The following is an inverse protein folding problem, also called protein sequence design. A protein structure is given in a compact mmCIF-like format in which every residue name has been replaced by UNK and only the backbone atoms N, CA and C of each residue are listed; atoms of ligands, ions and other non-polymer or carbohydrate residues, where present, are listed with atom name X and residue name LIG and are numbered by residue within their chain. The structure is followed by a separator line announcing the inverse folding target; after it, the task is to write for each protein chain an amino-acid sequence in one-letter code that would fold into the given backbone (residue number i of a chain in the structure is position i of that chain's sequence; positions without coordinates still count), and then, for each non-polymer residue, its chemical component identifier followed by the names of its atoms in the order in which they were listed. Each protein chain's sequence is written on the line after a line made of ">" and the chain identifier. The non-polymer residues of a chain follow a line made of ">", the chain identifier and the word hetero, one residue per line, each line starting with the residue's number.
data_IF_874286503287
#
_entry.id   IF_874286503287
#
_cell.length_a   1.000
_cell.length_b   1.000
_cell.length_c   1.000
_cell.angle_alpha   90.00
_cell.angle_beta   90.00
_cell.angle_gamma   90.00
#
_symmetry.space_group_name_H-M   'P 1'
#
loop_
_entity.id
_entity.type
_entity.pdbx_description
1 polymer ?
#
# COMPACT_ATOMS: atom_id res chain seq x y z
N UNK A 1 -13.66 -26.08 -17.73
CA UNK A 1 -14.14 -25.90 -15.98
C UNK A 1 -13.86 -24.77 -15.61
N UNK A 2 -14.94 -24.13 -15.52
CA UNK A 2 -15.28 -22.83 -14.64
C UNK A 2 -14.57 -22.79 -13.93
N UNK A 3 -13.25 -22.06 -13.37
CA UNK A 3 -12.64 -21.38 -12.81
C UNK A 3 -13.90 -20.72 -11.46
N UNK A 4 -13.45 -20.84 -10.43
CA UNK A 4 -14.05 -20.23 -9.84
C UNK A 4 -13.45 -19.20 -8.94
N UNK A 5 -14.10 -17.56 -9.04
CA UNK A 5 -13.19 -16.52 -9.26
C UNK A 5 -12.22 -16.15 -7.60
N UNK A 6 -11.68 -16.13 -7.55
CA UNK A 6 -10.75 -16.65 -6.65
C UNK A 6 -10.36 -14.90 -5.70
N UNK A 7 -10.55 -14.40 -4.76
CA UNK A 7 -10.36 -13.23 -4.13
C UNK A 7 -9.35 -13.36 -2.92
N UNK A 8 -8.71 -12.20 -3.38
CA UNK A 8 -7.45 -11.76 -2.03
C UNK A 8 -7.73 -10.71 -1.43
N UNK A 9 -7.26 -10.05 -0.27
CA UNK A 9 -7.55 -9.46 0.47
C UNK A 9 -6.06 -8.49 0.78
N UNK A 10 -5.77 -7.27 0.13
CA UNK A 10 -4.61 -6.54 0.38
C UNK A 10 -4.40 -5.45 1.72
N UNK A 11 -3.45 -5.37 2.23
CA UNK A 11 -3.49 -4.03 3.39
C UNK A 11 -2.88 -3.08 2.19
N UNK A 12 -3.86 -2.20 1.47
CA UNK A 12 -3.69 -1.22 0.73
C UNK A 12 -3.31 0.47 1.45
N UNK A 13 -3.03 1.27 1.00
CA UNK A 13 -2.27 2.61 1.89
C UNK A 13 -2.73 3.72 0.58
N UNK A 14 -3.33 4.71 1.09
CA UNK A 14 -3.48 5.94 0.36
C UNK A 14 -2.15 6.93 0.48
N UNK A 15 -1.62 6.34 -0.34
CA UNK A 15 0.03 7.53 -0.25
C UNK A 15 0.14 9.02 0.23
N UNK A 16 -0.88 9.70 -0.45
CA UNK A 16 -1.33 10.91 -0.65
C UNK A 16 -1.24 11.45 0.84
N UNK A 17 -2.44 10.83 1.46
CA UNK A 17 -3.20 10.62 2.29
C UNK A 17 -2.05 10.74 3.68
N UNK A 18 -1.52 9.21 3.39
CA UNK A 18 -0.17 9.21 4.47
C UNK A 18 0.56 10.43 4.83
N UNK A 19 1.21 10.88 3.54
CA UNK A 19 2.45 11.66 3.40
C UNK A 19 2.16 12.65 4.25
N UNK A 20 0.83 13.19 4.16
CA UNK A 20 0.10 14.28 4.51
C UNK A 20 0.21 14.51 5.53
N UNK A 21 -0.59 13.56 6.25
CA UNK A 21 -0.92 13.17 7.76
C UNK A 21 0.80 13.07 8.45
N UNK A 22 1.64 12.24 7.78
CA UNK A 22 2.34 12.18 8.57
C UNK A 22 3.50 13.45 8.43
N UNK A 23 3.89 14.40 7.85
CA UNK A 23 4.27 15.66 7.32
C UNK A 23 3.72 16.91 8.42
N UNK A 24 2.71 16.86 8.55
CA UNK A 24 1.97 17.91 9.09
C UNK A 24 2.07 16.87 10.85
N UNK A 25 1.58 15.88 11.01
CA UNK A 25 2.20 15.69 12.23
C UNK A 25 3.83 15.86 13.01
N UNK A 26 4.69 15.55 11.82
CA UNK A 26 6.05 16.06 12.29
C UNK A 26 6.15 17.68 12.80
N UNK A 27 5.21 18.46 11.66
CA UNK A 27 5.50 19.82 11.09
C UNK A 27 4.99 20.72 13.27
N UNK A 28 3.75 19.61 13.82
CA UNK A 28 3.19 20.03 14.70
C UNK A 28 3.58 19.67 15.83
N UNK A 29 4.61 18.60 15.71
CA UNK A 29 5.79 18.50 17.04
C UNK A 29 6.96 18.85 16.79
N UNK A 30 7.38 19.78 16.08
CA UNK A 30 8.48 20.54 16.16
C UNK A 30 8.01 22.29 16.42
N UNK A 31 6.73 22.61 16.05
CA UNK A 31 6.29 23.61 16.37
C UNK A 31 5.84 24.00 17.99
N UNK A 32 5.17 22.37 18.26
CA UNK A 32 4.91 22.24 19.59
C UNK A 32 6.37 22.22 20.69
N UNK A 33 7.44 21.61 20.08
CA UNK A 33 8.85 21.30 21.41
C UNK A 33 9.09 22.82 21.00
N UNK A 34 8.83 23.75 19.68
CA UNK A 34 10.04 24.80 19.99
C UNK A 34 9.20 25.80 21.03
N UNK A 35 8.14 25.84 21.72
CA UNK A 35 7.09 26.64 22.41
C UNK A 35 7.11 25.62 24.01
N UNK A 36 8.27 24.52 24.48
CA UNK A 36 7.97 24.41 25.63
C UNK A 36 9.16 24.88 26.15
N UNK A 37 8.94 25.37 27.69
CA UNK A 37 10.66 25.59 28.26
C UNK A 37 11.21 24.08 29.30
N UNK A 38 11.40 23.63 28.36
CA UNK A 38 12.22 22.57 28.88
C UNK A 38 13.90 22.81 27.95
N UNK A 39 14.75 21.63 28.91
CA UNK A 39 16.09 21.61 28.45
C UNK A 39 15.94 20.43 26.84
N UNK A 40 17.08 21.47 25.95
CA UNK A 40 16.60 20.59 24.54
C UNK A 40 16.65 19.64 24.37
N UNK A 41 18.08 18.24 25.27
CA UNK A 41 17.58 17.47 25.24
C UNK A 41 16.32 16.59 25.48
N UNK A 42 15.62 16.84 26.01
CA UNK A 42 14.62 16.33 26.21
C UNK A 42 13.36 16.62 25.48
N UNK A 43 13.15 17.93 25.25
CA UNK A 43 12.77 17.98 23.35
C UNK A 43 13.27 16.96 22.57
N UNK A 44 14.20 16.64 22.21
CA UNK A 44 14.84 15.42 21.05
C UNK A 44 14.59 14.37 21.23
N UNK A 45 14.39 14.18 22.96
CA UNK A 45 14.41 12.47 23.17
C UNK A 45 12.93 12.48 22.86
N UNK A 46 11.50 13.36 23.48
CA UNK A 46 10.42 13.63 22.98
C UNK A 46 9.95 13.57 22.23
N UNK A 47 10.43 13.91 20.90
CA UNK A 47 10.16 14.41 19.43
C UNK A 47 10.46 12.81 18.90
N UNK A 48 11.88 12.65 19.31
CA UNK A 48 12.06 11.05 19.05
C UNK A 48 11.00 9.58 19.06
N UNK A 49 10.69 9.71 20.19
CA UNK A 49 9.21 9.16 20.79
C UNK A 49 8.26 9.43 19.75
N UNK A 50 7.68 11.11 19.60
CA UNK A 50 6.63 10.86 19.00
C UNK A 50 6.86 10.42 17.21
N UNK A 51 7.41 10.23 16.82
CA UNK A 51 7.87 10.10 15.43
C UNK A 51 7.45 8.45 14.64
N UNK A 52 7.79 7.65 16.01
CA UNK A 52 6.47 6.29 15.58
C UNK A 52 5.08 6.53 16.31
N UNK A 53 5.04 7.63 16.66
CA UNK A 53 3.38 7.57 17.02
C UNK A 53 2.87 8.02 15.80
N UNK A 54 3.51 9.38 15.40
CA UNK A 54 3.06 10.07 14.00
C UNK A 54 2.79 8.77 12.86
N UNK A 55 3.77 7.90 12.56
CA UNK A 55 4.09 7.12 11.76
C UNK A 55 2.53 6.12 11.92
N UNK A 56 2.52 5.54 13.00
CA UNK A 56 1.51 4.54 13.30
C UNK A 56 0.00 5.42 13.27
N UNK A 57 -0.28 6.56 13.14
CA UNK A 57 -1.65 7.19 13.14
C UNK A 57 -1.19 7.79 11.54
N UNK A 58 -0.19 8.34 11.04
CA UNK A 58 -0.46 8.11 9.79
C UNK A 58 -0.84 7.06 9.05
N UNK A 59 -0.18 5.89 9.23
CA UNK A 59 -1.12 4.85 8.34
C UNK A 59 -2.49 4.07 8.97
N UNK A 60 -2.06 3.96 10.39
CA UNK A 60 -4.43 3.79 10.78
C UNK A 60 -4.73 4.86 10.35
N UNK A 61 -4.75 6.00 9.78
CA UNK A 61 -5.68 6.98 9.09
C UNK A 61 -5.91 7.25 7.55
N UNK A 62 -4.78 6.43 7.08
CA UNK A 62 -4.66 6.09 5.71
C UNK A 62 -4.40 4.97 4.93
N UNK A 63 -5.14 3.95 5.77
CA UNK A 63 -5.27 2.45 5.19
C UNK A 63 -6.25 2.37 4.56
N UNK A 64 -6.74 1.86 3.22
CA UNK A 64 -7.00 1.85 1.79
C UNK A 64 -7.36 0.19 1.92
N UNK A 65 -7.86 -0.52 2.24
CA UNK A 65 -8.14 -1.83 1.85
C UNK A 65 -8.45 -2.08 0.62
N UNK A 66 -7.52 -2.73 -0.01
CA UNK A 66 -8.21 -3.36 -1.46
C UNK A 66 -8.57 -4.97 -1.32
N UNK A 67 -9.41 -5.30 -2.29
CA UNK A 67 -9.76 -6.99 -2.82
C UNK A 67 -9.53 -7.20 -4.34
N UNK A 68 -8.96 -8.00 -4.84
CA UNK A 68 -8.16 -8.36 -5.75
C UNK A 68 -8.98 -9.70 -6.23
N UNK A 69 -9.82 -9.65 -7.35
CA UNK A 69 -10.83 -10.98 -7.52
C UNK A 69 -9.98 -11.19 -9.14
N UNK A 70 -9.44 -12.39 -8.93
CA UNK A 70 -8.85 -12.56 -10.37
C UNK A 70 -9.86 -13.90 -10.97
N UNK A 71 -10.98 -13.51 -12.15
CA UNK A 71 -11.16 -14.67 -12.84
C UNK A 71 -10.48 -14.96 -14.43
N UNK A 72 -11.32 -15.85 -15.28
CA UNK A 72 -11.17 -16.46 -16.02
C UNK A 72 -10.22 -15.36 -16.62
N UNK A 73 -10.57 -14.34 -17.01
CA UNK A 73 -10.64 -13.57 -18.32
C UNK A 73 -10.11 -12.46 -17.42
N UNK A 74 -10.48 -12.08 -16.02
CA UNK A 74 -10.23 -10.71 -15.90
C UNK A 74 -9.35 -10.75 -14.52
N UNK A 75 -8.96 -9.54 -13.79
CA UNK A 75 -8.67 -9.24 -12.48
C UNK A 75 -9.12 -7.87 -12.02
N UNK A 76 -9.63 -7.70 -11.68
CA UNK A 76 -10.52 -6.48 -10.64
C UNK A 76 -10.15 -6.27 -9.36
N UNK A 77 -9.33 -4.89 -9.41
CA UNK A 77 -9.30 -4.19 -8.30
C UNK A 77 -10.16 -3.55 -7.64
N UNK A 78 -10.59 -4.13 -6.37
CA UNK A 78 -11.31 -2.81 -5.71
C UNK A 78 -11.44 -2.18 -4.16
N UNK A 79 -11.57 -1.16 -4.01
CA UNK A 79 -11.06 -0.41 -2.65
C UNK A 79 -12.34 0.41 -2.66
N UNK A 80 -12.17 0.80 -1.25
CA UNK A 80 -13.50 1.85 -0.86
C UNK A 80 -13.67 3.33 -1.75
N UNK A 81 -12.66 3.80 -2.44
CA UNK A 81 -12.66 4.67 -3.60
C UNK A 81 -13.03 4.00 -4.72
N UNK A 82 -12.47 3.16 -5.56
CA UNK A 82 -12.87 2.76 -6.76
C UNK A 82 -12.58 1.32 -6.98
N UNK A 83 -13.31 0.85 -8.04
CA UNK A 83 -12.96 -0.42 -8.57
C UNK A 83 -12.42 0.05 -10.55
N UNK A 84 -11.71 -1.08 -10.55
CA UNK A 84 -10.90 -1.08 -11.94
C UNK A 84 -10.75 -2.59 -12.33
N UNK A 85 -11.16 -2.89 -13.38
CA UNK A 85 -11.29 -3.98 -14.33
C UNK A 85 -10.14 -3.83 -15.11
N UNK A 86 -9.20 -5.31 -15.22
CA UNK A 86 -7.89 -5.47 -16.40
C UNK A 86 -8.50 -6.60 -16.88
N UNK A 87 -8.63 -6.47 -17.89
CA UNK A 87 -8.54 -8.04 -18.88
C UNK A 87 -7.46 -8.63 -18.74
N UNK A 88 -7.16 -9.66 -18.58
CA UNK A 88 -5.86 -10.57 -18.14
C UNK A 88 -5.01 -10.63 -19.40
N UNK A 89 -5.63 -10.88 -20.89
CA UNK A 89 -4.80 -10.09 -21.98
C UNK A 89 -4.59 -8.71 -22.31
N UNK A 90 -4.50 -8.15 -21.61
CA UNK A 90 -4.50 -6.70 -21.85
C UNK A 90 -2.99 -6.26 -20.28
N UNK A 91 -3.24 -7.22 -19.91
CA UNK A 91 -1.99 -6.87 -18.87
C UNK A 91 -0.56 -7.87 -18.94
N UNK A 92 0.67 -6.23 -19.62
CA UNK A 92 1.94 -7.10 -20.18
C UNK A 92 2.59 -7.67 -18.80
N UNK A 93 2.52 -6.99 -17.69
CA UNK A 93 3.68 -7.53 -16.74
C UNK A 93 3.46 -6.91 -15.52
N UNK A 94 3.23 -7.50 -14.21
CA UNK A 94 3.22 -7.14 -13.11
C UNK A 94 4.58 -6.58 -12.25
N UNK A 95 4.75 -5.41 -11.38
CA UNK A 95 6.16 -5.43 -10.97
C UNK A 95 5.82 -5.57 -9.32
N UNK A 96 6.42 -5.96 -8.81
CA UNK A 96 6.36 -5.93 -6.76
C UNK A 96 7.83 -5.10 -6.47
N UNK A 97 7.71 -4.36 -6.06
CA UNK A 97 9.07 -3.40 -5.59
C UNK A 97 8.86 -3.06 -4.39
N UNK A 98 9.62 -3.87 -3.43
CA UNK A 98 9.95 -3.95 -1.71
C UNK A 98 10.49 -2.75 -1.52
N UNK A 99 9.87 -2.07 -0.45
CA UNK A 99 10.50 -0.83 0.29
C UNK A 99 10.31 -1.34 1.46
N UNK A 100 10.99 -0.23 2.12
CA UNK A 100 10.94 -0.15 3.61
C UNK A 100 9.72 -0.08 4.93
N UNK A 101 8.77 0.78 3.83
CA UNK A 101 7.88 0.87 4.32
C UNK A 101 6.05 -0.37 3.64
N UNK A 102 6.88 -1.11 3.09
CA UNK A 102 5.93 -1.80 1.94
C UNK A 102 6.47 -2.44 0.70
N UNK A 103 5.49 -2.66 -0.35
CA UNK A 103 5.73 -2.69 -1.57
C UNK A 103 4.57 -1.52 -2.43
N UNK A 104 5.38 -1.23 -3.62
CA UNK A 104 4.71 -0.49 -4.53
C UNK A 104 4.47 -1.65 -5.68
N UNK A 105 3.38 -1.83 -5.94
CA UNK A 105 2.71 -2.77 -6.84
C UNK A 105 1.98 -2.04 -8.40
N UNK A 106 2.87 -2.31 -9.10
CA UNK A 106 2.69 -2.43 -10.63
C UNK A 106 2.13 -2.84 -11.54
N UNK A 107 0.60 -2.59 -11.96
CA UNK A 107 0.22 -3.42 -13.18
C UNK A 107 0.45 -2.83 -14.73
N UNK A 108 1.39 -3.19 -15.33
CA UNK A 108 1.68 -2.26 -16.35
C UNK A 108 0.65 -3.31 -17.19
N UNK A 109 0.06 -2.08 -18.69
CA UNK A 109 -0.74 -2.80 -19.90
C UNK A 109 -0.22 -2.84 -20.85
N UNK A 110 -0.42 -3.51 -21.70
CA UNK A 110 -0.17 -3.91 -23.29
C UNK A 110 -0.50 -1.90 -23.85
N UNK A 111 -2.20 -2.03 -23.78
CA UNK A 111 -2.78 -0.65 -23.76
C UNK A 111 -3.45 -0.17 -22.99
N UNK A 112 -3.27 1.75 -22.69
CA UNK A 112 -3.12 2.11 -21.61
C UNK A 112 -1.92 2.60 -20.33
N UNK A 113 -2.54 3.01 -19.01
CA UNK A 113 -1.75 4.05 -18.17
C UNK A 113 -1.63 2.97 -17.34
N UNK A 114 -0.36 2.87 -16.86
CA UNK A 114 0.02 1.49 -15.77
C UNK A 114 -0.86 1.92 -14.24
N UNK A 115 -1.33 0.84 -13.86
CA UNK A 115 -1.83 1.02 -12.50
C UNK A 115 -1.19 0.48 -11.63
N UNK A 116 -1.36 1.69 -10.31
CA UNK A 116 -0.05 1.50 -8.84
C UNK A 116 -0.69 2.13 -8.15
N UNK A 117 -0.80 0.87 -7.29
CA UNK A 117 -1.21 0.89 -5.64
C UNK A 117 -0.22 0.40 -4.87
N UNK A 118 0.19 1.12 -3.38
CA UNK A 118 0.71 1.09 -2.24
C UNK A 118 -0.10 0.13 -1.51
N UNK A 119 1.21 -1.14 -1.69
CA UNK A 119 1.11 -1.95 -0.22
C UNK A 119 1.42 -1.80 0.87
N UNK A 120 1.07 -1.73 2.24
CA UNK A 120 1.54 -1.06 3.30
C UNK A 120 1.73 -2.55 4.38
N UNK A 121 2.94 -2.96 4.56
CA UNK A 121 3.81 -4.32 5.76
C UNK A 121 3.50 -3.31 7.03
N UNK A 122 3.55 -2.20 7.32
CA UNK A 122 3.68 -1.69 8.66
C UNK A 122 2.84 -1.53 9.34
N UNK A 123 2.39 -2.58 10.74
CA UNK A 123 1.35 -1.98 11.70
C UNK A 123 0.17 -3.47 10.94
N UNK A 124 0.59 -3.59 10.11
CA UNK A 124 -0.57 -4.92 9.41
C UNK A 124 -0.53 -6.19 9.61
N UNK A 125 -1.62 -6.79 9.75
CA UNK A 125 -1.64 -8.49 9.33
C UNK A 125 -0.54 -9.17 8.18
N UNK A 126 -0.16 -10.31 8.23
CA UNK A 126 0.00 -10.96 7.13
C UNK A 126 -1.51 -10.84 5.92
N UNK A 127 -1.14 -10.70 4.64
CA UNK A 127 -2.36 -10.37 3.59
C UNK A 127 -1.68 -11.79 2.53
N UNK A 128 -3.19 -11.18 1.67
CA UNK A 128 -3.06 -12.42 0.59
C UNK A 128 -2.33 -12.18 -1.01
N UNK A 129 -0.88 -11.69 -0.50
CA UNK A 129 -0.22 -11.08 -1.33
C UNK A 129 0.61 -12.97 -1.77
N UNK A 130 1.16 -13.84 -1.02
CA UNK A 130 2.01 -14.53 -1.45
C UNK A 130 0.93 -15.42 -2.71
N UNK A 131 -0.35 -15.70 -1.73
CA UNK A 131 -1.73 -16.47 -2.55
C UNK A 131 -2.10 -15.75 -4.32
N UNK A 132 -2.12 -14.26 -4.03
CA UNK A 132 -2.15 -13.89 -5.44
C UNK A 132 -1.43 -14.01 -6.11
N UNK A 133 0.11 -13.59 -5.89
CA UNK A 133 1.45 -14.07 -6.44
C UNK A 133 1.48 -15.35 -7.45
N UNK A 134 0.67 -16.43 -6.56
CA UNK A 134 1.12 -17.35 -7.01
C UNK A 134 -0.23 -18.01 -7.73
N UNK A 135 -1.35 -17.37 -7.92
CA UNK A 135 -2.77 -17.58 -8.65
C UNK A 135 -2.30 -16.68 -10.13
N UNK A 136 -1.39 -15.50 -9.98
CA UNK A 136 -1.16 -14.92 -11.06
C UNK A 136 -0.45 -15.34 -12.17
N UNK A 137 0.92 -16.10 -11.87
CA UNK A 137 1.72 -17.01 -12.31
C UNK A 137 0.94 -18.33 -12.49
N UNK A 138 0.07 -19.07 -12.17
CA UNK A 138 -1.36 -19.81 -12.58
C UNK A 138 -1.60 -20.19 -13.65
N UNK A 139 -2.14 -17.87 -14.39
CA UNK A 139 -2.84 -17.75 -14.65
C UNK A 139 -1.80 -17.50 -16.13
N UNK A 140 -0.45 -17.66 -16.08
CA UNK A 140 0.41 -16.97 -17.24
C UNK A 140 1.08 -15.89 -17.34
N UNK A 141 0.18 -14.74 -15.59
CA UNK A 141 0.94 -13.45 -16.08
C UNK A 141 2.49 -13.46 -15.39
N UNK A 142 3.42 -12.64 -16.16
CA UNK A 142 4.51 -12.36 -15.51
C UNK A 142 4.05 -11.08 -14.37
N UNK A 143 4.59 -11.48 -13.48
CA UNK A 143 5.29 -11.06 -11.73
C UNK A 143 6.44 -11.22 -11.68
N UNK A 144 6.80 -9.90 -11.61
CA UNK A 144 8.36 -9.89 -10.95
C UNK A 144 8.41 -8.95 -9.62
N UNK A 145 9.21 -10.16 -8.97
CA UNK A 145 9.70 -9.59 -7.56
C UNK A 145 10.50 -9.11 -7.60
N UNK A 146 11.15 -7.76 -7.52
CA UNK A 146 12.80 -7.23 -6.85
C UNK A 146 12.75 -6.56 -5.71
#
# INVERSE_FOLDING_TARGET
>A
MKSNPQTFYLSTLHRGKYMFILLTSILLIGIGMSKVPIQEIYKIIIALLMVPLALYLAIKCSTLDSTWRLDEDTLTVSNSKKTVEFPLSNISHIRNLRRSGGNLIIINQNKGSAFRTWRNKLFQKEDDLPLLTQALKEANIEYYDM
#
